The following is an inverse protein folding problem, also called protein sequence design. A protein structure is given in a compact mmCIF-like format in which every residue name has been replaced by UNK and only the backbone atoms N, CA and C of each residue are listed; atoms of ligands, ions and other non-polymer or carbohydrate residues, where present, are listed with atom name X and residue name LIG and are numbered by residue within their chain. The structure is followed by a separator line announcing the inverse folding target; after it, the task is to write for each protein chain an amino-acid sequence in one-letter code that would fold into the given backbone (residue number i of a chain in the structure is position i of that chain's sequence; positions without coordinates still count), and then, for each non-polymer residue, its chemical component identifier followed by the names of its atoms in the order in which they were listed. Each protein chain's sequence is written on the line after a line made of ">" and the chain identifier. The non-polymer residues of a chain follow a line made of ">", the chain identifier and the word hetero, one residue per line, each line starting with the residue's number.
data_IF_939999199021
#
_entry.id   IF_939999199021
#
_cell.length_a   1.000
_cell.length_b   1.000
_cell.length_c   1.000
_cell.angle_alpha   90.00
_cell.angle_beta   90.00
_cell.angle_gamma   90.00
#
_symmetry.space_group_name_H-M   'P 1'
#
loop_
_entity.id
_entity.type
_entity.pdbx_description
1 polymer ?
#
# COMPACT_ATOMS: atom_id res chain seq x y z
N UNK A 1 -13.00 3.74 -1.97
CA UNK A 1 -13.40 3.28 -3.05
C UNK A 1 -13.33 2.09 -3.29
N UNK A 2 -13.91 1.27 -2.60
CA UNK A 2 -13.26 -0.30 -3.02
C UNK A 2 -14.76 -1.15 -3.84
N UNK A 3 -15.76 -0.60 -4.62
CA UNK A 3 -16.87 -1.04 -5.36
C UNK A 3 -16.42 -1.31 -6.87
N UNK A 4 -15.44 -1.42 -7.23
CA UNK A 4 -15.25 -1.61 -8.76
C UNK A 4 -14.44 -3.03 -8.94
N UNK A 5 -13.88 -3.75 -8.10
CA UNK A 5 -13.16 -5.20 -8.57
C UNK A 5 -14.20 -6.76 -8.62
N UNK A 6 -15.50 -6.69 -7.82
CA UNK A 6 -16.21 -7.27 -7.67
C UNK A 6 -16.75 -8.00 -9.27
N UNK A 7 -16.64 -7.29 -10.12
CA UNK A 7 -17.36 -7.40 -11.69
C UNK A 7 -16.10 -8.43 -12.40
N UNK A 8 -15.27 -8.87 -11.75
CA UNK A 8 -14.37 -9.96 -12.81
C UNK A 8 -15.10 -11.47 -12.41
N UNK A 9 -16.08 -11.68 -11.22
CA UNK A 9 -16.60 -13.40 -11.08
C UNK A 9 -17.31 -13.71 -11.60
N UNK A 10 -17.96 -12.47 -12.93
CA UNK A 10 -19.27 -12.68 -13.28
C UNK A 10 -19.00 -13.74 -14.72
N UNK A 11 -17.30 -13.72 -15.07
CA UNK A 11 -17.01 -14.69 -15.91
C UNK A 11 -16.78 -16.34 -16.05
N UNK A 12 -16.88 -16.35 -14.50
CA UNK A 12 -17.26 -18.30 -14.71
C UNK A 12 -18.17 -18.87 -15.31
N UNK A 13 -19.64 -18.02 -15.21
CA UNK A 13 -20.19 -18.69 -15.17
C UNK A 13 -20.31 -19.42 -16.95
N UNK A 14 -19.99 -18.31 -17.66
CA UNK A 14 -19.95 -18.31 -19.30
C UNK A 14 -18.62 -19.80 -19.66
N UNK A 15 -17.87 -20.04 -18.64
CA UNK A 15 -16.93 -20.82 -18.26
C UNK A 15 -17.75 -22.18 -18.80
N UNK A 16 -18.75 -22.83 -18.00
CA UNK A 16 -19.91 -23.88 -17.51
C UNK A 16 -20.36 -24.26 -19.25
N UNK A 17 -19.74 -23.75 -20.42
CA UNK A 17 -20.35 -24.34 -21.38
C UNK A 17 -21.82 -23.97 -22.19
N UNK A 18 -22.31 -23.01 -21.48
CA UNK A 18 -23.75 -22.71 -21.62
C UNK A 18 -23.47 -21.45 -22.73
N UNK A 19 -22.59 -21.77 -24.12
CA UNK A 19 -22.99 -20.75 -24.75
C UNK A 19 -23.97 -20.66 -25.66
N UNK A 20 -24.81 -19.51 -26.35
CA UNK A 20 -26.11 -19.02 -26.48
C UNK A 20 -26.57 -20.12 -27.93
N UNK A 21 -25.73 -20.88 -27.94
CA UNK A 21 -25.90 -21.42 -29.61
C UNK A 21 -25.16 -22.62 -29.89
N UNK A 22 -25.26 -23.52 -29.56
CA UNK A 22 -25.26 -24.89 -29.83
C UNK A 22 -26.49 -25.69 -29.35
N UNK A 23 -27.78 -26.61 -30.11
CA UNK A 23 -28.39 -27.43 -29.21
C UNK A 23 -26.99 -28.18 -28.61
N UNK A 24 -27.77 -29.19 -27.49
CA UNK A 24 -27.60 -30.01 -26.33
C UNK A 24 -27.40 -31.56 -27.11
N UNK A 25 -27.25 -31.82 -28.17
CA UNK A 25 -27.02 -32.52 -28.76
C UNK A 25 -25.81 -32.82 -29.88
N UNK A 26 -25.21 -32.80 -28.67
CA UNK A 26 -23.21 -32.52 -29.76
C UNK A 26 -22.11 -33.10 -28.69
N UNK A 27 -22.66 -34.09 -27.76
CA UNK A 27 -21.85 -34.92 -27.03
C UNK A 27 -21.46 -35.42 -27.95
N UNK A 28 -19.84 -35.45 -28.51
CA UNK A 28 -18.75 -36.32 -29.19
C UNK A 28 -18.56 -37.53 -28.59
N UNK A 29 -19.32 -38.32 -28.99
CA UNK A 29 -19.38 -39.64 -28.20
C UNK A 29 -18.27 -40.76 -28.01
N UNK A 30 -18.01 -41.13 -26.73
CA UNK A 30 -17.54 -42.28 -26.72
C UNK A 30 -17.99 -43.07 -25.25
N UNK A 31 -19.70 -42.70 -24.72
CA UNK A 31 -19.75 -43.72 -23.83
C UNK A 31 -21.44 -43.70 -24.13
N UNK A 32 -22.27 -44.71 -23.95
CA UNK A 32 -23.55 -44.92 -24.45
C UNK A 32 -24.40 -43.91 -23.69
N UNK A 33 -24.58 -42.65 -23.79
CA UNK A 33 -25.67 -42.30 -23.15
C UNK A 33 -26.21 -42.68 -23.10
N UNK A 34 -26.93 -42.85 -21.08
CA UNK A 34 -27.82 -43.55 -20.73
C UNK A 34 -28.90 -42.39 -21.51
N UNK A 35 -30.29 -42.71 -21.54
CA UNK A 35 -31.43 -41.87 -22.29
C UNK A 35 -32.07 -41.41 -21.33
N UNK A 36 -31.81 -39.86 -21.25
CA UNK A 36 -32.75 -39.67 -20.10
C UNK A 36 -34.14 -39.07 -19.90
N UNK A 37 -34.95 -40.01 -19.44
CA UNK A 37 -36.35 -39.91 -19.21
C UNK A 37 -37.04 -38.77 -19.38
N UNK A 38 -38.27 -38.66 -20.69
CA UNK A 38 -39.19 -37.61 -21.21
C UNK A 38 -39.54 -36.60 -19.78
N UNK A 39 -39.86 -37.42 -18.54
CA UNK A 39 -40.80 -36.92 -17.23
C UNK A 39 -39.15 -36.39 -16.72
N UNK A 40 -38.14 -36.42 -16.96
CA UNK A 40 -36.73 -35.13 -16.55
C UNK A 40 -36.18 -34.61 -17.70
N UNK A 41 -36.06 -35.01 -18.56
CA UNK A 41 -35.91 -34.14 -19.99
C UNK A 41 -36.98 -32.99 -20.16
N UNK A 42 -38.10 -32.96 -20.36
CA UNK A 42 -38.93 -32.17 -20.06
C UNK A 42 -38.68 -30.69 -19.08
N UNK A 43 -38.93 -30.92 -18.34
CA UNK A 43 -38.31 -29.94 -17.38
C UNK A 43 -37.13 -29.58 -16.99
N UNK A 44 -35.83 -30.29 -17.30
CA UNK A 44 -34.65 -29.95 -17.90
C UNK A 44 -34.45 -28.63 -19.04
N UNK A 45 -35.73 -28.89 -19.96
CA UNK A 45 -35.49 -28.25 -21.70
C UNK A 45 -36.30 -26.58 -21.11
N UNK A 46 -37.29 -26.83 -20.63
CA UNK A 46 -38.19 -26.02 -19.58
C UNK A 46 -37.51 -25.35 -19.14
N UNK A 47 -36.34 -25.63 -17.46
CA UNK A 47 -36.03 -24.82 -17.23
C UNK A 47 -34.83 -23.75 -17.74
N UNK A 48 -34.02 -24.39 -18.69
CA UNK A 48 -32.93 -24.14 -19.79
C UNK A 48 -33.38 -22.91 -20.48
N UNK A 49 -34.58 -22.68 -20.98
CA UNK A 49 -35.34 -21.78 -21.63
C UNK A 49 -35.84 -20.36 -20.82
N UNK A 50 -36.12 -20.63 -19.22
CA UNK A 50 -36.77 -20.06 -18.82
C UNK A 50 -35.81 -19.15 -18.06
N UNK A 51 -34.23 -20.22 -18.09
CA UNK A 51 -33.07 -19.35 -17.79
C UNK A 51 -32.12 -18.16 -18.94
N UNK A 52 -32.64 -18.54 -19.95
CA UNK A 52 -32.16 -18.09 -21.26
C UNK A 52 -33.14 -16.84 -21.25
N UNK A 53 -34.24 -16.55 -20.62
CA UNK A 53 -35.40 -15.73 -20.77
C UNK A 53 -35.04 -14.87 -19.06
N UNK A 54 -33.90 -15.25 -18.62
CA UNK A 54 -33.91 -14.15 -16.75
C UNK A 54 -34.72 -14.87 -15.75
N UNK A 55 -35.86 -15.56 -15.95
CA UNK A 55 -36.98 -16.30 -15.06
C UNK A 55 -36.07 -17.29 -14.20
N UNK A 56 -34.57 -17.40 -13.77
CA UNK A 56 -33.97 -18.15 -13.06
C UNK A 56 -34.66 -18.79 -11.38
N UNK A 57 -35.47 -18.07 -10.85
CA UNK A 57 -36.31 -18.66 -9.69
C UNK A 57 -37.40 -19.44 -10.44
N UNK A 58 -38.23 -18.96 -11.68
CA UNK A 58 -39.49 -19.81 -12.38
C UNK A 58 -38.70 -21.67 -12.81
N UNK A 59 -37.18 -21.49 -13.56
CA UNK A 59 -36.51 -22.59 -13.69
C UNK A 59 -35.98 -23.05 -12.13
N UNK A 60 -35.97 -22.74 -11.61
CA UNK A 60 -35.48 -23.68 -10.04
C UNK A 60 -37.08 -24.30 -9.41
N UNK A 61 -38.10 -24.12 -10.04
CA UNK A 61 -39.65 -24.35 -9.44
C UNK A 61 -39.89 -25.13 -10.50
N UNK A 62 -39.17 -25.08 -11.92
CA UNK A 62 -39.63 -26.02 -13.01
C UNK A 62 -38.24 -27.48 -12.26
N UNK A 63 -37.65 -27.53 -12.15
CA UNK A 63 -36.44 -28.30 -11.66
C UNK A 63 -37.31 -29.36 -10.67
N UNK A 64 -37.96 -28.73 -9.36
CA UNK A 64 -38.50 -29.42 -8.57
C UNK A 64 -39.70 -30.57 -9.27
N UNK A 65 -39.69 -30.28 -10.19
CA UNK A 65 -40.65 -31.29 -11.40
C UNK A 65 -40.03 -32.30 -11.43
N UNK A 66 -38.63 -32.23 -11.87
CA UNK A 66 -37.86 -33.50 -12.51
C UNK A 66 -37.23 -34.23 -11.29
N UNK A 67 -37.40 -33.47 -9.55
CA UNK A 67 -36.52 -34.28 -8.10
C UNK A 67 -37.90 -34.69 -7.63
N UNK A 68 -39.15 -34.93 -7.79
CA UNK A 68 -39.60 -35.66 -7.94
C UNK A 68 -40.07 -37.10 -8.84
N UNK A 69 -39.60 -37.15 -9.90
CA UNK A 69 -39.18 -38.57 -10.12
C UNK A 69 -38.56 -39.81 -9.74
N UNK A 70 -39.28 -40.29 -9.70
CA UNK A 70 -38.91 -41.96 -8.73
C UNK A 70 -37.42 -42.68 -9.41
N UNK A 71 -36.62 -43.25 -8.59
CA UNK A 71 -35.31 -44.50 -9.35
C UNK A 71 -34.52 -43.07 -10.55
N UNK A 72 -34.23 -41.77 -10.25
CA UNK A 72 -33.34 -41.43 -10.87
C UNK A 72 -31.90 -41.82 -11.25
N UNK A 73 -31.13 -42.42 -12.40
CA UNK A 73 -30.31 -42.85 -12.92
C UNK A 73 -29.60 -42.09 -12.65
N UNK A 74 -28.12 -42.08 -12.27
CA UNK A 74 -27.07 -41.42 -11.85
C UNK A 74 -26.51 -40.23 -13.34
N UNK A 75 -27.15 -40.29 -14.22
CA UNK A 75 -26.58 -39.49 -15.40
C UNK A 75 -28.06 -38.57 -15.29
N UNK A 76 -28.88 -39.00 -14.97
CA UNK A 76 -30.32 -37.88 -14.90
C UNK A 76 -29.82 -36.71 -13.77
N UNK A 77 -29.32 -37.25 -12.31
CA UNK A 77 -29.57 -36.48 -11.20
C UNK A 77 -28.39 -35.81 -11.53
N UNK A 78 -27.05 -36.07 -11.85
CA UNK A 78 -26.05 -35.16 -12.52
C UNK A 78 -26.72 -33.94 -13.71
N UNK A 79 -27.35 -34.32 -14.25
CA UNK A 79 -27.92 -33.38 -15.58
C UNK A 79 -28.89 -32.43 -14.26
N UNK A 80 -29.73 -32.57 -14.07
CA UNK A 80 -30.49 -32.12 -12.84
C UNK A 80 -29.23 -30.89 -11.44
N UNK A 81 -28.42 -31.73 -11.46
CA UNK A 81 -27.58 -30.71 -10.71
C UNK A 81 -27.10 -29.72 -11.33
N UNK A 82 -26.60 -29.98 -12.65
CA UNK A 82 -25.79 -29.43 -13.35
C UNK A 82 -26.92 -28.04 -13.93
N UNK A 83 -28.07 -27.90 -14.30
CA UNK A 83 -28.70 -27.17 -14.32
C UNK A 83 -29.17 -26.16 -13.33
N UNK A 84 -29.27 -26.64 -11.93
CA UNK A 84 -29.96 -26.25 -11.02
C UNK A 84 -28.48 -25.41 -10.13
N UNK A 85 -27.58 -26.26 -10.51
CA UNK A 85 -26.39 -24.97 -10.11
C UNK A 85 -26.05 -23.40 -10.80
N UNK A 86 -26.32 -23.70 -12.44
CA UNK A 86 -26.61 -22.86 -13.09
C UNK A 86 -27.72 -21.77 -12.71
N UNK A 87 -29.02 -22.29 -12.47
CA UNK A 87 -30.13 -21.55 -12.10
C UNK A 87 -29.96 -21.06 -11.04
N UNK A 88 -29.84 -21.46 -9.86
CA UNK A 88 -29.96 -21.03 -8.86
C UNK A 88 -28.68 -19.88 -8.37
N UNK A 89 -27.26 -20.13 -9.08
CA UNK A 89 -26.49 -18.80 -9.02
C UNK A 89 -26.88 -17.72 -9.67
N UNK A 90 -27.41 -17.68 -10.56
CA UNK A 90 -28.26 -16.49 -10.93
C UNK A 90 -29.58 -15.88 -10.74
N UNK A 91 -30.29 -16.46 -10.34
CA UNK A 91 -31.09 -16.64 -9.71
C UNK A 91 -30.57 -15.81 -7.89
N UNK A 92 -29.59 -15.92 -7.46
CA UNK A 92 -28.74 -15.54 -6.20
C UNK A 92 -29.27 -16.53 -5.26
N UNK A 93 -29.79 -17.76 -5.10
CA UNK A 93 -30.35 -18.73 -4.15
C UNK A 93 -28.28 -19.31 -4.09
N UNK A 94 -27.66 -18.73 -2.92
CA UNK A 94 -26.29 -19.07 -3.06
C UNK A 94 -26.25 -20.49 -2.46
N UNK A 95 -27.42 -21.08 -1.54
CA UNK A 95 -27.76 -22.12 -0.37
C UNK A 95 -28.01 -23.22 -1.74
N UNK A 96 -28.89 -22.94 -2.60
CA UNK A 96 -28.86 -24.04 -3.22
C UNK A 96 -28.12 -24.39 -4.59
N UNK A 97 -27.41 -23.16 -5.36
CA UNK A 97 -26.34 -22.96 -5.66
C UNK A 97 -25.13 -23.74 -5.19
N UNK A 98 -24.53 -23.54 -4.06
CA UNK A 98 -23.58 -23.95 -3.42
C UNK A 98 -24.19 -26.09 -3.46
N UNK A 99 -24.84 -26.81 -2.92
CA UNK A 99 -25.26 -28.00 -2.57
C UNK A 99 -25.20 -28.34 -4.25
N UNK A 100 -25.41 -27.48 -5.07
CA UNK A 100 -25.06 -28.28 -6.59
C UNK A 100 -24.38 -28.46 -6.86
N UNK A 101 -23.51 -27.21 -6.52
CA UNK A 101 -21.81 -27.59 -6.65
C UNK A 101 -20.83 -28.99 -5.96
N UNK A 102 -21.47 -28.62 -4.62
CA UNK A 102 -20.81 -29.92 -4.18
C UNK A 102 -21.43 -31.36 -4.24
N UNK A 103 -22.40 -31.56 -4.85
CA UNK A 103 -23.16 -32.93 -5.42
C UNK A 103 -22.30 -33.13 -6.64
N UNK A 104 -21.68 -32.18 -7.67
CA UNK A 104 -21.40 -32.58 -8.96
C UNK A 104 -20.16 -32.87 -8.88
N UNK A 105 -18.99 -32.06 -8.23
CA UNK A 105 -18.35 -32.56 -7.75
C UNK A 105 -17.67 -33.51 -7.15
N UNK A 106 -18.71 -34.24 -6.34
CA UNK A 106 -18.48 -35.40 -5.56
C UNK A 106 -19.14 -36.39 -6.33
N UNK A 107 -19.67 -36.06 -7.65
CA UNK A 107 -20.57 -37.01 -8.83
C UNK A 107 -19.47 -38.26 -9.49
N UNK A 108 -18.54 -38.04 -9.11
CA UNK A 108 -17.40 -38.49 -10.10
C UNK A 108 -17.25 -38.06 -11.41
N UNK A 109 -17.90 -37.92 -12.19
CA UNK A 109 -18.16 -37.21 -13.51
C UNK A 109 -17.40 -36.19 -14.27
N UNK A 110 -17.37 -35.10 -13.47
CA UNK A 110 -16.75 -34.23 -13.67
C UNK A 110 -15.17 -34.73 -14.45
N UNK A 111 -14.52 -34.30 -15.46
CA UNK A 111 -13.10 -34.48 -15.72
C UNK A 111 -12.22 -33.53 -14.75
N UNK A 112 -10.78 -33.64 -14.50
CA UNK A 112 -9.60 -33.17 -13.62
C UNK A 112 -9.89 -31.75 -13.72
N UNK A 113 -10.11 -31.16 -14.97
CA UNK A 113 -10.24 -29.45 -15.44
C UNK A 113 -11.70 -29.44 -15.12
N UNK A 114 -12.66 -29.36 -15.31
CA UNK A 114 -13.70 -29.37 -15.08
C UNK A 114 -14.09 -29.14 -13.29
N UNK A 115 -13.23 -30.08 -12.53
CA UNK A 115 -13.38 -30.36 -10.93
C UNK A 115 -12.63 -29.39 -10.61
N UNK A 116 -11.82 -28.68 -11.27
CA UNK A 116 -10.88 -27.85 -11.18
C UNK A 116 -11.74 -26.50 -11.00
N UNK A 117 -12.39 -26.03 -12.04
CA UNK A 117 -13.37 -25.20 -12.04
C UNK A 117 -14.93 -25.27 -11.61
N UNK A 118 -15.12 -26.32 -11.14
CA UNK A 118 -16.34 -26.19 -10.35
C UNK A 118 -16.05 -25.82 -8.50
N UNK A 119 -14.74 -26.73 -8.21
CA UNK A 119 -13.81 -26.26 -7.36
C UNK A 119 -13.76 -24.76 -6.75
N UNK A 120 -13.14 -23.77 -8.10
CA UNK A 120 -12.56 -22.21 -7.98
C UNK A 120 -14.23 -21.83 -7.90
N UNK A 121 -15.94 -22.33 -8.68
CA UNK A 121 -16.64 -21.70 -8.86
C UNK A 121 -17.86 -21.89 -7.51
N UNK A 122 -17.27 -23.42 -6.78
CA UNK A 122 -17.71 -22.65 -5.29
C UNK A 122 -17.49 -22.44 -4.26
N UNK A 123 -15.86 -21.83 -4.37
CA UNK A 123 -15.53 -20.75 -3.75
C UNK A 123 -16.00 -19.47 -3.70
N UNK A 124 -16.36 -19.18 -4.93
CA UNK A 124 -16.98 -17.81 -5.20
C UNK A 124 -18.50 -17.43 -5.04
N UNK A 125 -19.26 -18.83 -5.19
CA UNK A 125 -20.70 -19.30 -4.43
C UNK A 125 -20.24 -19.12 -2.81
N UNK A 126 -19.62 -19.38 -2.17
CA UNK A 126 -19.34 -19.34 -0.65
C UNK A 126 -19.50 -17.97 -0.42
N UNK A 127 -18.32 -17.27 -1.12
CA UNK A 127 -18.13 -15.37 -0.81
C UNK A 127 -19.19 -14.55 -0.83
N UNK A 128 -19.81 -15.37 -2.18
CA UNK A 128 -21.55 -14.43 -2.33
C UNK A 128 -22.74 -14.71 -1.32
N UNK A 129 -22.67 -15.80 -0.69
CA UNK A 129 -23.53 -16.35 0.35
C UNK A 129 -22.87 -15.35 1.95
N UNK A 130 -21.59 -14.92 1.52
CA UNK A 130 -20.93 -14.70 2.73
C UNK A 130 -20.71 -16.00 4.10
N UNK A 131 -20.54 -16.62 3.15
CA UNK A 131 -20.11 -18.45 4.04
C UNK A 131 -18.32 -18.23 3.98
N UNK A 132 -18.10 -17.65 4.38
CA UNK A 132 -16.49 -17.39 4.28
C UNK A 132 -15.95 -18.15 5.21
N UNK A 133 -16.40 -19.05 6.28
CA UNK A 133 -16.01 -19.98 6.50
C UNK A 133 -15.85 -21.69 5.94
N UNK A 134 -16.40 -22.12 4.96
CA UNK A 134 -16.50 -22.67 4.03
C UNK A 134 -15.80 -22.21 2.82
N UNK A 135 -15.58 -21.34 2.37
CA UNK A 135 -14.93 -20.30 1.52
C UNK A 135 -13.53 -20.81 1.52
N UNK A 136 -12.49 -20.33 3.38
CA UNK A 136 -11.57 -20.48 3.34
C UNK A 136 -11.15 -22.05 3.73
N UNK A 137 -12.05 -22.96 4.05
CA UNK A 137 -11.65 -24.10 3.84
C UNK A 137 -11.55 -24.67 2.49
N UNK A 138 -12.26 -24.49 1.65
CA UNK A 138 -12.01 -24.55 -0.33
C UNK A 138 -10.89 -24.40 -1.01
N UNK A 139 -10.30 -22.94 0.29
CA UNK A 139 -9.10 -22.39 -0.54
C UNK A 139 -7.96 -22.77 0.12
N UNK A 140 -8.34 -23.29 1.10
CA UNK A 140 -6.83 -23.91 1.71
C UNK A 140 -6.85 -25.12 1.56
N UNK A 141 -8.03 -26.01 1.27
CA UNK A 141 -7.40 -27.70 0.53
C UNK A 141 -7.30 -27.21 -0.82
N UNK A 142 -7.43 -25.88 -1.65
CA UNK A 142 -6.43 -25.78 -3.28
C UNK A 142 -4.90 -25.39 -2.91
N UNK A 143 -4.59 -24.45 -2.07
CA UNK A 143 -3.38 -23.94 -1.58
C UNK A 143 -2.41 -24.92 -1.29
N UNK A 144 -2.71 -26.22 -0.64
CA UNK A 144 -2.02 -27.33 -0.08
C UNK A 144 -1.42 -27.71 -1.96
N UNK A 145 -2.21 -27.93 -3.14
CA UNK A 145 -1.76 -28.70 -3.97
C UNK A 145 -0.74 -27.54 -4.95
N UNK A 146 -1.85 -26.58 -4.74
CA UNK A 146 -0.38 -25.22 -5.92
C UNK A 146 -0.70 -24.44 -5.02
N UNK A 147 0.74 -22.91 -5.11
CA UNK A 147 0.85 -21.91 -4.92
C UNK A 147 0.39 -20.73 -5.78
N UNK A 148 -1.53 -20.61 -5.45
CA UNK A 148 -2.39 -19.21 -5.79
C UNK A 148 -2.31 -18.09 -5.44
N UNK A 149 -1.92 -17.42 -6.11
CA UNK A 149 -1.77 -15.80 -5.06
C UNK A 149 -3.48 -15.22 -5.30
N UNK A 150 -4.16 -15.34 -5.99
CA UNK A 150 -5.58 -15.37 -5.87
C UNK A 150 -6.42 -15.35 -5.34
N UNK A 151 -6.00 -17.07 -5.02
CA UNK A 151 -6.85 -17.64 -3.86
C UNK A 151 -6.28 -17.26 -2.70
N UNK A 152 -5.04 -16.64 -2.45
CA UNK A 152 -4.14 -16.74 -1.10
C UNK A 152 -4.50 -15.18 -1.03
N UNK A 153 -5.17 -14.52 -1.82
CA UNK A 153 -5.83 -12.89 -1.99
C UNK A 153 -6.97 -12.77 -1.46
N UNK A 154 -7.96 -13.99 -1.63
CA UNK A 154 -9.29 -14.23 -1.36
C UNK A 154 -9.75 -14.79 -0.17
N UNK A 155 -8.62 -15.86 0.47
CA UNK A 155 -8.39 -15.90 2.14
C UNK A 155 -8.00 -15.20 3.05
N UNK A 156 -7.19 -13.77 2.34
CA UNK A 156 -6.77 -13.24 3.39
C UNK A 156 -8.04 -12.10 3.42
N UNK A 157 -8.79 -12.15 2.64
CA UNK A 157 -10.08 -11.02 2.63
C UNK A 157 -11.29 -11.71 3.40
N UNK A 158 -11.51 -12.60 3.25
CA UNK A 158 -12.21 -13.28 3.86
C UNK A 158 -11.93 -13.49 5.29
N UNK A 159 -10.64 -13.84 6.07
CA UNK A 159 -10.39 -13.57 7.44
C UNK A 159 -10.46 -12.19 7.72
N UNK A 160 -10.42 -11.19 6.72
CA UNK A 160 -10.70 -9.74 7.06
C UNK A 160 -12.18 -9.12 7.44
N UNK A 161 -12.92 -9.81 6.36
CA UNK A 161 -14.40 -9.74 6.52
C UNK A 161 -14.77 -10.49 7.77
N UNK A 162 -13.99 -11.67 8.17
CA UNK A 162 -14.85 -12.15 9.35
C UNK A 162 -13.88 -11.58 10.81
N UNK A 163 -13.52 -10.46 10.86
CA UNK A 163 -13.00 -9.74 12.00
C UNK A 163 -11.61 -10.34 12.25
N UNK A 164 -11.39 -11.59 11.82
CA UNK A 164 -9.84 -12.22 12.11
C UNK A 164 -8.51 -11.84 11.88
N UNK A 165 -9.01 -10.56 12.04
CA UNK A 165 -7.72 -9.56 11.71
C UNK A 165 -6.03 -10.17 11.90
N UNK A 166 -5.96 -10.60 12.94
CA UNK A 166 -4.74 -11.44 13.06
C UNK A 166 -4.00 -12.26 12.25
N UNK A 167 -4.84 -13.28 11.99
CA UNK A 167 -5.18 -14.08 10.53
C UNK A 167 -4.57 -13.50 8.90
N UNK A 168 -4.95 -12.44 8.69
CA UNK A 168 -5.13 -12.00 8.03
C UNK A 168 -3.88 -10.99 7.57
N UNK A 169 -3.82 -10.44 8.84
CA UNK A 169 -2.33 -9.63 8.85
C UNK A 169 -1.11 -10.58 8.74
N UNK A 170 -1.40 -11.68 9.84
CA UNK A 170 -0.14 -12.72 9.35
C UNK A 170 0.24 -13.28 8.00
N UNK A 171 -0.77 -13.23 7.01
CA UNK A 171 -0.92 -13.95 6.16
C UNK A 171 0.06 -12.68 5.45
N UNK A 172 -0.67 -11.55 4.92
CA UNK A 172 -0.20 -10.56 4.35
C UNK A 172 1.66 -9.88 4.49
N UNK A 173 1.94 -9.92 6.03
CA UNK A 173 3.03 -9.72 6.42
C UNK A 173 4.25 -10.49 5.75
N UNK A 174 3.64 -12.79 6.03
CA UNK A 174 4.23 -13.69 5.17
C UNK A 174 4.64 -13.04 3.55
N UNK A 175 3.54 -13.41 3.09
CA UNK A 175 3.34 -12.59 1.44
C UNK A 175 4.69 -11.55 0.99
N UNK A 176 4.41 -10.04 1.89
CA UNK A 176 5.15 -9.33 1.82
C UNK A 176 6.93 -9.40 2.09
N UNK A 177 7.17 -10.42 3.15
CA UNK A 177 8.31 -10.65 3.91
C UNK A 177 9.11 -11.75 2.45
N UNK A 178 8.37 -12.65 2.09
CA UNK A 178 8.43 -13.18 0.68
C UNK A 178 9.18 -12.60 -0.47
N UNK A 179 8.19 -11.50 -0.54
CA UNK A 179 8.66 -10.48 -1.87
C UNK A 179 10.13 -10.22 -1.85
N UNK A 180 10.10 -9.32 -0.42
CA UNK A 180 11.53 -8.81 0.03
C UNK A 180 12.31 -9.51 -0.19
N UNK A 181 12.51 -10.21 0.49
CA UNK A 181 13.44 -11.86 0.90
C UNK A 181 13.81 -11.86 -0.69
N UNK A 182 12.56 -12.13 -2.27
CA UNK A 182 13.18 -12.50 -3.40
C UNK A 182 13.46 -11.08 -3.82
N UNK A 183 14.17 -10.11 -3.47
CA UNK A 183 14.24 -9.03 -4.27
C UNK A 183 13.21 -8.07 -5.06
N UNK A 184 11.88 -8.73 -4.64
CA UNK A 184 10.47 -7.90 -5.52
C UNK A 184 9.83 -6.96 -4.81
N UNK A 185 9.31 -5.93 -5.05
CA UNK A 185 8.95 -4.95 -4.57
C UNK A 185 7.68 -5.30 -4.28
N UNK A 186 7.57 -5.05 -3.25
CA UNK A 186 6.26 -5.70 -2.47
C UNK A 186 4.87 -4.90 -3.55
N UNK A 187 3.54 -5.07 -3.43
CA UNK A 187 2.48 -4.65 -4.34
C UNK A 187 1.83 -3.63 -3.10
N UNK A 188 1.40 -2.61 -3.94
CA UNK A 188 0.83 -1.36 -2.99
C UNK A 188 -0.45 -1.83 -2.35
N UNK A 189 -1.42 -2.43 -3.41
CA UNK A 189 -2.49 -2.28 -2.48
C UNK A 189 -2.26 -3.66 -1.62
N UNK A 190 -1.75 -4.59 -1.54
CA UNK A 190 -1.43 -5.55 -0.35
C UNK A 190 -0.69 -4.64 0.65
N UNK A 191 0.33 -4.02 0.86
CA UNK A 191 0.70 -3.02 1.70
C UNK A 191 -0.66 -1.98 2.49
N UNK A 192 -1.67 -1.37 1.17
CA UNK A 192 -2.23 -0.14 1.71
C UNK A 192 -3.67 -1.44 2.60
N UNK A 193 -3.76 -2.66 1.89
CA UNK A 193 -4.43 -3.33 2.76
C UNK A 193 -4.28 -3.81 4.49
N UNK A 194 -2.80 -4.47 4.50
CA UNK A 194 -1.96 -4.57 5.36
C UNK A 194 -1.94 -3.35 6.70
N UNK A 195 -1.91 -2.02 5.79
CA UNK A 195 -2.21 -0.56 6.95
C UNK A 195 -3.70 -0.44 7.06
N UNK A 196 -4.51 -0.97 6.53
CA UNK A 196 -5.83 -1.08 6.73
C UNK A 196 -6.58 -1.81 8.12
N UNK A 197 -6.19 -3.16 7.48
CA UNK A 197 -5.91 -4.02 9.07
C UNK A 197 -5.70 -3.54 10.45
N UNK A 198 -4.33 -3.03 10.04
CA UNK A 198 -3.62 -2.92 11.59
C UNK A 198 -4.08 -1.15 11.98
N UNK A 199 -5.00 -0.62 11.09
CA UNK A 199 -5.45 0.42 11.43
C UNK A 199 -6.63 0.71 12.29
N UNK A 200 -7.50 -0.72 11.59
CA UNK A 200 -8.80 -1.08 12.92
C UNK A 200 -8.35 -2.09 13.45
N UNK A 201 -7.56 -2.78 13.38
CA UNK A 201 -7.00 -3.18 14.97
C UNK A 201 -6.05 -2.73 16.16
N UNK A 202 -6.17 -1.46 15.87
CA UNK A 202 -5.11 -0.35 16.59
C UNK A 202 -3.86 -0.52 16.97
N UNK A 203 -3.64 -1.60 16.04
CA UNK A 203 -1.61 -1.79 16.03
C UNK A 203 -1.58 -0.70 15.51
N UNK A 204 -1.02 0.71 16.18
CA UNK A 204 -0.47 1.93 15.74
C UNK A 204 0.90 1.63 14.98
N UNK A 205 2.11 1.07 15.86
CA UNK A 205 3.50 0.57 15.24
C UNK A 205 3.10 -0.08 14.27
N UNK A 206 2.45 -1.40 13.77
CA UNK A 206 2.47 -1.70 11.96
C UNK A 206 1.51 -1.10 11.69
N UNK A 207 0.67 0.05 12.05
CA UNK A 207 0.13 0.99 10.58
C UNK A 207 1.11 1.99 10.43
N UNK A 208 2.09 2.10 11.54
CA UNK A 208 3.12 3.21 10.75
C UNK A 208 4.26 2.57 10.14
N UNK A 209 4.56 1.33 10.76
CA UNK A 209 6.10 0.57 9.50
C UNK A 209 5.38 0.41 8.33
N UNK A 210 4.27 0.16 8.04
CA UNK A 210 3.38 -0.05 6.62
C UNK A 210 3.66 1.08 6.02
N UNK A 211 2.92 2.15 6.50
CA UNK A 211 2.87 3.31 5.50
C UNK A 211 4.29 3.80 5.58
N UNK A 212 5.40 3.94 6.15
CA UNK A 212 6.79 3.97 6.01
C UNK A 212 7.26 2.83 4.88
N UNK A 213 6.99 1.85 4.52
CA UNK A 213 7.20 0.77 3.54
C UNK A 213 6.06 1.31 2.22
N UNK A 214 5.24 1.92 2.26
CA UNK A 214 4.30 2.49 1.21
C UNK A 214 4.87 3.45 0.96
N UNK A 215 5.31 4.37 1.70
CA UNK A 215 6.17 5.86 1.07
C UNK A 215 7.62 5.96 0.38
N UNK A 216 8.29 4.73 0.95
CA UNK A 216 10.01 3.85 0.58
C UNK A 216 9.63 2.84 -0.89
N UNK A 217 8.11 2.50 -0.98
CA UNK A 217 8.40 2.18 -2.21
C UNK A 217 7.41 2.52 -3.61
N UNK A 218 6.25 3.75 -3.28
CA UNK A 218 5.41 4.27 -3.63
C UNK A 218 5.29 5.82 -3.16
N UNK A 219 6.26 6.57 -3.20
CA UNK A 219 6.54 7.91 -2.53
C UNK A 219 5.39 9.07 -3.07
N UNK A 220 4.52 8.56 -2.58
CA UNK A 220 3.04 9.65 -3.21
C UNK A 220 2.73 10.83 -1.76
N UNK A 221 2.47 11.44 -2.26
CA UNK A 221 1.56 12.71 -1.17
C UNK A 221 1.49 12.24 -0.09
N UNK A 222 0.38 11.52 -0.22
CA UNK A 222 -0.39 11.10 0.37
C UNK A 222 0.06 10.51 1.92
N UNK A 223 0.72 9.36 1.97
CA UNK A 223 1.86 7.88 2.59
C UNK A 223 3.13 9.50 3.27
N UNK A 224 3.56 10.32 2.88
CA UNK A 224 4.30 11.46 3.67
C UNK A 224 3.68 11.90 3.90
N UNK A 225 2.26 12.80 4.02
CA UNK A 225 1.39 13.56 4.73
C UNK A 225 0.98 12.52 6.30
N UNK A 226 0.69 11.37 6.17
CA UNK A 226 0.56 10.63 7.19
C UNK A 226 1.64 10.73 8.32
N UNK A 227 2.86 10.20 7.21
CA UNK A 227 4.10 10.34 8.44
C UNK A 227 4.12 11.54 8.86
N UNK A 228 4.86 12.57 8.20
CA UNK A 228 5.29 14.24 8.84
C UNK A 228 3.89 14.80 9.98
N UNK A 229 2.81 14.44 9.24
CA UNK A 229 1.76 14.82 10.64
C UNK A 229 1.46 14.20 11.69
N UNK A 230 1.36 12.78 11.21
CA UNK A 230 1.90 12.08 12.88
C UNK A 230 3.00 12.71 13.69
N UNK A 231 4.07 12.17 13.14
CA UNK A 231 5.25 12.55 13.58
C UNK A 231 5.47 14.67 14.02
N UNK A 232 4.91 15.22 13.86
CA UNK A 232 4.27 16.76 14.53
C UNK A 232 3.70 16.90 15.60
N UNK A 233 2.27 15.82 15.62
CA UNK A 233 1.48 15.87 16.61
C UNK A 233 2.08 14.48 17.83
N UNK A 234 3.12 14.31 17.80
CA UNK A 234 3.69 12.64 18.51
C UNK A 234 3.54 13.68 19.89
N UNK A 235 3.66 13.01 21.34
CA UNK A 235 3.59 13.68 22.35
C UNK A 235 5.30 13.94 22.48
N UNK A 236 5.68 14.76 23.11
CA UNK A 236 6.96 14.89 23.17
C UNK A 236 8.43 15.55 21.93
N UNK A 237 7.33 15.98 21.06
CA UNK A 237 8.18 16.28 19.85
C UNK A 237 8.59 17.92 20.12
N UNK A 238 10.16 17.64 19.27
CA UNK A 238 10.40 19.05 19.85
C UNK A 238 10.22 19.96 18.94
N UNK A 239 9.94 21.04 19.26
CA UNK A 239 9.55 22.30 18.14
C UNK A 239 10.34 22.87 17.15
N UNK A 240 11.87 22.76 17.93
CA UNK A 240 13.18 23.24 16.92
C UNK A 240 13.38 21.68 16.08
N UNK A 241 12.83 21.17 15.59
CA UNK A 241 12.73 19.86 14.96
C UNK A 241 11.69 20.05 13.39
N UNK A 242 10.66 21.07 13.61
CA UNK A 242 9.76 21.74 12.83
C UNK A 242 10.34 22.23 11.59
N UNK A 243 11.90 22.57 11.30
CA UNK A 243 12.51 22.97 10.24
C UNK A 243 12.43 21.77 9.46
N UNK A 244 13.10 20.82 10.42
CA UNK A 244 13.19 19.45 9.01
C UNK A 244 12.23 18.64 8.49
N UNK A 245 10.57 19.10 9.33
CA UNK A 245 9.71 18.71 9.03
C UNK A 245 9.34 19.13 7.66
N UNK A 246 9.87 20.67 7.75
CA UNK A 246 9.27 21.72 6.41
C UNK A 246 10.45 21.02 5.40
N UNK A 247 11.67 20.61 5.50
CA UNK A 247 12.81 20.48 4.79
C UNK A 247 12.04 19.05 3.84
N UNK A 248 11.62 17.66 4.75
CA UNK A 248 10.90 17.13 3.90
C UNK A 248 9.44 17.01 3.32
N UNK A 249 8.74 18.15 3.86
CA UNK A 249 7.50 18.48 2.50
C UNK A 249 8.21 19.31 1.79
N UNK A 250 9.17 20.08 1.69
CA UNK A 250 10.00 20.48 0.44
C UNK A 250 10.44 19.44 -0.74
N UNK A 251 11.12 18.56 0.05
CA UNK A 251 11.49 17.64 -0.76
C UNK A 251 10.51 16.41 -1.77
N UNK A 252 9.18 16.34 -0.88
CA UNK A 252 8.51 15.77 -1.56
C UNK A 252 7.14 17.10 -2.24
N UNK A 253 7.76 17.91 -2.21
CA UNK A 253 6.53 18.90 -3.40
C UNK A 253 5.57 19.10 -2.45
N UNK A 254 5.40 18.72 -1.11
CA UNK A 254 4.85 19.44 -0.26
C UNK A 254 4.04 21.22 -0.18
N UNK A 255 5.19 21.74 -0.26
CA UNK A 255 5.26 23.16 0.17
C UNK A 255 4.05 23.69 -1.36
N UNK A 256 2.51 24.67 -0.55
CA UNK A 256 2.23 25.21 -2.01
C UNK A 256 1.66 26.16 -2.01
N UNK A 257 2.19 26.73 -0.55
CA UNK A 257 1.48 28.38 0.02
C UNK A 257 3.28 29.31 0.21
N UNK A 258 2.54 30.06 0.11
CA UNK A 258 3.69 31.49 -0.13
C UNK A 258 4.50 31.57 1.56
N UNK A 259 3.23 31.16 2.58
CA UNK A 259 3.70 31.28 3.91
C UNK A 259 4.55 30.00 4.38
N UNK A 260 3.91 28.86 3.75
CA UNK A 260 5.20 27.84 3.51
C UNK A 260 6.55 28.26 3.33
N UNK A 261 6.91 28.51 1.96
CA UNK A 261 8.23 29.01 1.70
C UNK A 261 8.91 29.74 2.79
N UNK A 262 8.09 31.06 3.37
CA UNK A 262 8.60 32.01 3.91
C UNK A 262 8.74 31.75 4.93
N UNK A 263 8.25 30.47 5.97
CA UNK A 263 8.49 30.02 7.28
C UNK A 263 9.78 28.73 7.04
N UNK A 264 9.74 28.55 6.38
CA UNK A 264 11.16 27.28 6.25
C UNK A 264 12.49 28.47 6.24
N UNK A 265 12.14 29.41 4.83
CA UNK A 265 13.21 29.95 4.77
C UNK A 265 13.68 30.74 6.42
N UNK A 266 13.06 31.61 6.99
CA UNK A 266 13.14 32.06 8.17
C UNK A 266 13.70 31.32 9.43
N UNK A 267 12.98 30.10 9.06
CA UNK A 267 13.51 29.05 10.51
C UNK A 267 14.97 28.54 9.55
N UNK A 268 15.73 28.27 8.55
CA UNK A 268 16.74 27.77 8.24
C UNK A 268 17.74 28.88 8.24
N UNK A 269 17.63 30.40 7.98
CA UNK A 269 18.20 31.68 7.89
C UNK A 269 18.35 31.57 10.02
N UNK A 270 17.38 31.55 10.93
CA UNK A 270 17.45 31.54 12.24
C UNK A 270 18.77 30.31 12.45
N UNK A 271 18.48 29.41 11.81
CA UNK A 271 19.60 28.44 11.92
C UNK A 271 20.89 28.25 11.74
N UNK A 272 21.50 29.65 10.97
CA UNK A 272 22.29 30.14 10.26
C UNK A 272 23.01 29.38 8.93
N UNK A 273 22.08 28.75 8.30
CA UNK A 273 21.98 28.09 7.60
C UNK A 273 21.18 28.94 5.71
N UNK A 274 22.00 29.93 5.40
CA UNK A 274 21.78 31.28 4.73
C UNK A 274 21.43 30.84 3.40
N UNK A 275 22.77 29.70 3.29
CA UNK A 275 22.91 28.90 1.78
C UNK A 275 21.45 28.37 1.17
N UNK A 276 20.85 27.52 2.11
CA UNK A 276 19.93 27.00 2.34
C UNK A 276 18.45 27.88 1.94
N UNK A 277 18.34 28.80 2.57
CA UNK A 277 17.50 29.75 2.77
C UNK A 277 17.48 30.56 1.24
N UNK A 278 18.50 30.75 0.54
CA UNK A 278 18.31 30.87 -0.66
C UNK A 278 18.08 29.98 -1.75
N UNK A 279 18.27 29.14 -1.66
CA UNK A 279 17.54 27.66 -2.45
C UNK A 279 16.09 27.73 -2.50
N UNK A 280 15.91 27.70 -1.17
CA UNK A 280 14.41 27.65 -0.56
C UNK A 280 13.50 28.98 -1.55
N UNK A 281 14.13 30.23 -1.43
CA UNK A 281 13.12 30.89 -1.88
C UNK A 281 13.32 31.35 -3.24
N UNK A 282 15.31 30.82 -4.02
CA UNK A 282 14.75 30.59 -5.36
C UNK A 282 13.79 29.39 -5.88
N UNK A 283 13.39 28.76 -5.61
CA UNK A 283 12.73 27.78 -5.88
C UNK A 283 11.39 27.96 -5.48
N UNK A 284 10.79 28.83 -5.05
CA UNK A 284 9.79 29.27 -4.60
C UNK A 284 9.29 30.54 -5.68
N UNK A 285 10.46 31.50 -5.75
CA UNK A 285 10.12 32.29 -7.00
C UNK A 285 9.76 31.60 -8.63
N UNK A 286 10.82 30.37 -8.51
CA UNK A 286 10.66 29.76 -10.10
C UNK A 286 9.17 28.72 -10.30
N UNK A 287 8.57 28.28 -9.04
CA UNK A 287 7.60 27.53 -8.78
C UNK A 287 6.09 29.15 -9.09
N UNK A 288 6.83 30.15 -9.14
CA UNK A 288 5.53 30.94 -9.12
C UNK A 288 4.66 31.25 -7.62
N UNK A 289 5.55 30.74 -6.97
CA UNK A 289 5.00 30.80 -5.62
C UNK A 289 4.70 31.89 -4.29
N UNK A 290 6.22 32.50 -4.56
CA UNK A 290 6.94 33.83 -4.25
C UNK A 290 7.22 34.59 -5.34
N UNK A 291 6.87 36.26 -4.81
CA UNK A 291 7.39 37.28 -5.86
C UNK A 291 5.73 37.58 -6.77
N UNK A 292 4.80 37.35 -6.04
CA UNK A 292 3.42 37.24 -6.59
C UNK A 292 2.91 38.13 -5.58
N UNK A 293 1.80 39.01 -5.97
CA UNK A 293 0.29 38.76 -5.17
C UNK A 293 0.79 39.84 -4.11
N UNK A 294 0.00 40.64 -3.37
CA UNK A 294 0.23 41.54 -2.33
C UNK A 294 1.47 41.31 -1.42
N UNK A 295 1.84 40.24 -0.93
CA UNK A 295 3.25 39.79 -0.47
C UNK A 295 4.73 39.97 -0.96
N UNK A 296 4.59 40.62 -2.73
CA UNK A 296 5.46 40.52 -3.12
C UNK A 296 6.69 41.33 -2.51
N UNK A 297 6.62 42.11 -2.00
CA UNK A 297 7.46 43.19 -1.69
C UNK A 297 8.03 42.16 -0.27
N UNK A 298 6.87 41.96 0.59
CA UNK A 298 8.06 41.45 1.65
C UNK A 298 8.66 40.10 1.16
N UNK A 299 8.56 39.11 -0.38
CA UNK A 299 9.34 37.95 -0.34
C UNK A 299 10.48 38.69 -1.13
N UNK A 300 10.45 39.44 -1.36
CA UNK A 300 11.75 40.57 -2.12
C UNK A 300 12.52 40.82 -0.78
N UNK A 301 12.11 41.68 0.13
CA UNK A 301 13.11 41.40 1.44
C UNK A 301 13.54 40.12 2.02
N UNK A 302 12.97 39.27 1.75
CA UNK A 302 13.23 38.00 2.59
C UNK A 302 14.27 37.53 1.74
N UNK A 303 14.18 37.72 0.52
CA UNK A 303 15.89 37.36 -0.69
C UNK A 303 16.75 37.98 -0.18
N UNK A 304 16.78 39.26 -0.70
CA UNK A 304 17.75 40.63 0.10
C UNK A 304 18.67 39.85 1.50
N UNK A 305 17.51 39.48 2.48
CA UNK A 305 17.89 39.22 3.62
C UNK A 305 19.00 37.87 3.45
N UNK A 306 18.52 36.94 3.27
CA UNK A 306 19.05 35.75 2.56
C UNK A 306 20.10 35.58 2.13
N UNK A 307 20.33 36.53 0.81
CA UNK A 307 21.61 36.91 0.02
C UNK A 307 22.41 37.83 0.75
N UNK A 308 22.01 38.98 1.86
CA UNK A 308 23.18 39.32 2.61
C UNK A 308 23.78 38.57 3.47
N UNK A 309 22.68 37.65 4.35
CA UNK A 309 23.40 36.60 5.30
C UNK A 309 24.24 35.76 4.92
N UNK A 310 24.08 35.10 3.40
CA UNK A 310 24.96 34.82 3.18
C UNK A 310 26.47 34.72 2.63
N UNK A 311 26.18 36.13 2.13
CA UNK A 311 27.81 37.09 2.09
C UNK A 311 28.24 37.08 3.08
N UNK A 312 27.82 37.50 4.10
CA UNK A 312 28.22 37.93 5.36
C UNK A 312 28.43 36.26 6.11
N UNK A 313 28.46 35.59 6.16
CA UNK A 313 28.28 33.73 6.33
C UNK A 313 29.77 33.38 6.16
N UNK A 314 29.80 33.68 4.39
CA UNK A 314 31.11 33.56 3.83
C UNK A 314 32.06 34.55 3.91
N UNK A 315 32.27 35.58 4.50
CA UNK A 315 33.47 36.77 4.39
C UNK A 315 33.47 36.39 6.13
N UNK A 316 32.48 35.45 6.77
CA UNK A 316 33.06 35.92 8.44
C UNK A 316 33.77 34.29 8.90
N UNK A 317 33.49 33.34 7.73
CA UNK A 317 33.65 32.18 8.73
C UNK A 317 34.89 32.05 8.82
N UNK A 318 36.11 32.57 8.02
CA UNK A 318 37.18 32.16 9.30
C UNK A 318 37.41 32.86 10.39
N UNK A 319 36.89 34.15 11.10
CA UNK A 319 37.05 34.61 11.99
C UNK A 319 36.25 33.74 13.15
N UNK A 320 34.78 33.29 12.53
CA UNK A 320 34.02 33.10 13.34
C UNK A 320 34.51 31.57 13.69
N UNK A 321 35.17 30.57 12.64
CA UNK A 321 36.00 29.34 13.29
C UNK A 321 37.07 29.32 14.50
N UNK A 322 37.77 30.66 14.06
CA UNK A 322 38.66 30.83 15.03
C UNK A 322 38.44 31.28 16.64
N UNK A 323 37.34 32.15 16.69
CA UNK A 323 36.69 32.39 17.96
C UNK A 323 35.75 30.99 18.32
N UNK A 324 35.22 30.09 17.51
CA UNK A 324 34.60 29.29 18.31
C UNK A 324 35.55 27.59 18.88
N UNK A 325 36.70 27.96 17.99
CA UNK A 325 37.56 26.80 18.59
C UNK A 325 38.28 27.58 19.85
N UNK A 326 38.67 28.91 20.02
CA UNK A 326 39.31 29.71 21.12
C UNK A 326 38.86 28.95 22.17
N UNK A 327 37.05 29.79 22.27
CA UNK A 327 36.35 29.25 23.76
C UNK A 327 35.65 27.75 23.55
N UNK A 328 35.88 26.60 22.92
CA UNK A 328 35.75 25.53 22.45
C UNK A 328 34.61 24.98 22.50
N UNK A 329 33.67 25.70 21.81
CA UNK A 329 31.89 25.86 21.58
C UNK A 329 32.53 24.78 20.52
N UNK A 330 32.10 23.05 20.78
CA UNK A 330 31.85 22.24 19.51
C UNK A 330 30.39 22.03 19.00
N UNK A 331 29.30 23.11 19.64
CA UNK A 331 28.23 22.92 18.93
C UNK A 331 27.94 24.57 17.95
N UNK A 332 29.06 25.16 18.44
CA UNK A 332 28.69 26.25 17.11
C UNK A 332 30.14 25.85 16.22
N UNK A 333 30.92 25.35 16.18
CA UNK A 333 31.56 24.38 14.77
C UNK A 333 30.38 23.76 14.26
N UNK A 334 29.87 23.20 15.05
CA UNK A 334 28.70 21.86 14.20
C UNK A 334 27.87 23.05 13.07
N UNK A 335 27.44 23.56 13.67
CA UNK A 335 26.20 24.80 13.49
C UNK A 335 27.36 25.76 11.81
N UNK A 336 28.36 26.14 12.44
CA UNK A 336 29.11 26.83 11.49
C UNK A 336 29.09 26.34 9.73
N UNK A 337 29.65 24.51 10.55
CA UNK A 337 30.40 23.65 9.61
C UNK A 337 29.20 23.15 8.48
N UNK A 338 27.77 23.20 9.19
CA UNK A 338 26.46 23.15 8.37
C UNK A 338 26.14 24.11 7.77
N UNK A 339 26.57 25.21 7.97
CA UNK A 339 26.21 26.91 7.15
C UNK A 339 27.26 26.76 6.13
N UNK A 340 28.46 26.40 6.65
CA UNK A 340 29.62 26.30 5.00
C UNK A 340 28.93 25.34 3.96
N UNK A 341 28.21 24.15 4.37
CA UNK A 341 27.78 23.39 3.28
C UNK A 341 26.78 24.08 2.70
N UNK A 342 25.71 24.43 3.52
CA UNK A 342 24.79 25.00 2.63
C UNK A 342 25.27 26.23 1.92
N UNK A 343 26.38 27.23 2.17
CA UNK A 343 26.58 27.88 1.49
C UNK A 343 27.92 27.28 -0.15
N UNK A 344 28.13 26.14 0.07
CA UNK A 344 28.86 25.17 -0.78
C UNK A 344 30.46 24.98 -0.52
N UNK A 345 30.63 25.55 0.59
CA UNK A 345 31.93 25.12 0.67
C UNK A 345 31.74 23.89 1.93
N UNK A 346 31.39 22.68 0.82
CA UNK A 346 30.75 21.42 1.20
C UNK A 346 31.63 20.96 1.77
N UNK A 347 33.23 20.54 1.61
CA UNK A 347 34.35 19.87 1.92
C UNK A 347 34.52 20.75 3.44
N UNK A 348 34.88 21.54 3.47
CA UNK A 348 35.59 22.23 4.53
C UNK A 348 34.62 22.50 6.00
N UNK A 349 33.27 22.35 5.22
CA UNK A 349 31.91 22.34 6.59
C UNK A 349 32.05 21.01 7.46
N UNK A 350 31.59 19.87 5.78
CA UNK A 350 31.73 18.52 6.47
C UNK A 350 32.80 18.00 7.90
N UNK A 351 34.18 18.49 6.99
CA UNK A 351 35.35 18.16 7.94
C UNK A 351 35.43 18.74 9.18
N UNK A 352 34.84 20.22 9.35
CA UNK A 352 34.29 21.05 10.80
C UNK A 352 33.73 20.16 11.30
N UNK A 353 32.32 19.55 11.03
CA UNK A 353 31.17 18.97 11.62
C UNK A 353 31.80 17.80 12.26
N UNK A 354 33.32 16.71 11.07
CA UNK A 354 33.19 15.72 11.86
C UNK A 354 34.62 15.41 13.12
N UNK A 355 35.12 16.84 12.77
CA UNK A 355 35.81 16.92 13.92
C UNK A 355 35.23 17.30 15.42
N UNK A 356 34.67 18.49 15.01
CA UNK A 356 33.70 19.05 16.48
C UNK A 356 32.91 17.75 17.03
N UNK A 357 32.24 16.47 16.42
CA UNK A 357 31.42 15.48 16.94
C UNK A 357 32.61 14.33 17.45
N UNK A 358 33.37 13.99 16.63
CA UNK A 358 34.67 13.36 17.06
C UNK A 358 35.00 13.68 18.46
N UNK A 359 35.01 15.24 18.78
CA UNK A 359 36.07 15.36 19.82
C UNK A 359 34.87 15.32 21.05
N UNK A 360 33.46 14.93 20.67
CA UNK A 360 32.32 14.85 21.85
C UNK A 360 32.19 16.29 22.49
N UNK A 361 31.28 15.98 23.38
CA UNK A 361 30.95 16.64 25.15
C UNK A 361 29.99 17.85 24.03
N UNK A 362 29.15 17.16 23.03
CA UNK A 362 28.24 17.66 22.52
C UNK A 362 27.36 17.92 23.25
N UNK A 363 25.91 19.28 23.56
CA UNK A 363 24.74 19.43 24.36
C UNK A 363 23.59 18.51 23.68
N UNK A 364 23.77 17.82 22.08
CA UNK A 364 22.85 17.45 21.50
C UNK A 364 23.59 16.72 20.13
N UNK A 365 24.06 15.50 20.49
CA UNK A 365 24.97 15.12 19.46
C UNK A 365 24.31 13.90 19.00
N UNK A 366 22.56 13.90 18.88
CA UNK A 366 22.08 13.32 17.51
C UNK A 366 21.37 14.51 16.90
N UNK A 367 21.17 15.46 17.76
CA UNK A 367 21.00 16.86 16.40
C UNK A 367 22.24 16.94 15.37
N UNK A 368 23.77 17.22 16.33
CA UNK A 368 25.02 17.29 15.49
C UNK A 368 25.13 15.72 14.70
N UNK A 369 24.72 14.38 14.47
CA UNK A 369 24.93 13.72 13.78
C UNK A 369 23.62 13.71 12.66
N UNK A 370 22.20 14.48 13.01
CA UNK A 370 21.49 14.67 12.14
C UNK A 370 21.74 15.62 11.27
N UNK A 371 22.43 16.46 11.54
CA UNK A 371 22.83 18.10 10.61
C UNK A 371 23.97 17.30 9.75
N UNK A 372 25.02 16.77 10.09
CA UNK A 372 25.60 15.82 9.46
C UNK A 372 25.54 14.80 8.52
N UNK A 373 24.17 13.83 8.69
CA UNK A 373 23.53 13.36 7.76
C UNK A 373 23.10 13.97 6.69
N UNK A 374 22.29 15.12 6.84
CA UNK A 374 21.93 16.18 5.95
C UNK A 374 23.33 16.36 5.19
N UNK A 375 24.16 17.24 5.74
CA UNK A 375 25.26 17.29 5.21
C UNK A 375 25.54 16.75 4.29
N UNK A 376 26.33 15.52 4.49
CA UNK A 376 26.74 14.62 3.46
C UNK A 376 25.31 14.44 2.35
N UNK A 377 23.87 14.49 2.67
CA UNK A 377 23.25 14.40 1.34
C UNK A 377 23.43 15.98 0.69
N UNK A 378 23.08 16.55 0.83
CA UNK A 378 23.77 17.71 0.52
C UNK A 378 24.85 17.99 -0.32
N UNK A 379 25.82 17.05 -0.04
CA UNK A 379 26.94 16.69 -0.67
C UNK A 379 26.52 15.53 -1.85
N UNK A 380 25.66 15.37 -1.81
CA UNK A 380 25.55 14.12 -2.67
C UNK A 380 26.02 12.64 -2.24
N UNK A 381 26.77 12.99 -0.70
CA UNK A 381 27.41 11.50 -0.43
C UNK A 381 26.46 10.68 0.10
N UNK A 382 25.29 9.53 -0.44
CA UNK A 382 24.54 9.49 -0.14
C UNK A 382 24.75 8.33 0.82
N UNK A 383 26.10 7.37 0.67
CA UNK A 383 26.48 6.20 1.75
C UNK A 383 26.52 7.07 3.07
N UNK A 384 27.17 7.58 2.90
CA UNK A 384 27.88 8.66 4.44
C UNK A 384 26.90 9.18 5.00
N UNK A 385 25.62 9.69 4.23
CA UNK A 385 24.44 10.12 4.87
C UNK A 385 23.97 9.37 5.41
N UNK A 386 23.17 8.04 4.60
CA UNK A 386 23.03 6.81 4.97
C UNK A 386 23.47 6.29 6.50
N UNK A 387 24.74 5.79 6.57
CA UNK A 387 25.58 5.43 7.53
C UNK A 387 25.27 6.55 8.52
N UNK A 388 25.43 7.88 8.50
CA UNK A 388 25.40 8.71 9.53
C UNK A 388 24.00 9.02 10.27
N UNK A 389 23.17 8.80 9.28
CA UNK A 389 21.72 8.85 10.11
C UNK A 389 21.12 7.81 10.86
N UNK A 390 21.70 6.86 10.21
CA UNK A 390 21.42 5.55 11.27
C UNK A 390 21.85 5.43 12.55
N UNK A 391 22.42 6.46 13.09
CA UNK A 391 23.12 6.39 14.13
C UNK A 391 22.57 7.29 15.03
N UNK A 392 21.50 7.92 14.60
CA UNK A 392 21.14 9.43 15.04
C UNK A 392 19.84 8.29 16.43
N UNK A 393 19.72 8.68 17.61
CA UNK A 393 18.62 8.05 18.38
C UNK A 393 17.83 9.34 18.60
N UNK A 394 17.46 9.46 20.10
CA UNK A 394 16.34 10.08 20.51
C UNK A 394 14.75 10.12 20.56
N UNK A 395 14.17 10.43 21.48
CA UNK A 395 12.65 10.26 21.68
C UNK A 395 11.82 11.46 21.07
N UNK A 396 12.34 12.41 21.28
CA UNK A 396 11.56 13.46 20.96
C UNK A 396 11.27 13.98 19.21
N UNK A 397 11.57 13.02 18.61
CA UNK A 397 11.24 13.24 16.62
C UNK A 397 12.39 12.99 16.11
N UNK A 398 13.83 13.29 17.09
CA UNK A 398 14.78 13.30 16.23
C UNK A 398 15.20 12.00 15.06
N UNK A 399 15.32 10.75 15.67
CA UNK A 399 15.27 9.35 15.62
C UNK A 399 14.22 9.26 13.94
N UNK A 400 13.01 10.15 13.91
CA UNK A 400 12.29 9.62 12.87
C UNK A 400 11.85 10.74 11.72
N UNK A 401 12.77 11.80 12.39
CA UNK A 401 13.40 12.60 11.18
C UNK A 401 14.76 11.88 10.38
N UNK A 402 15.11 11.44 10.78
CA UNK A 402 16.78 10.92 10.12
C UNK A 402 16.45 9.61 9.68
N UNK A 403 15.49 8.78 10.09
CA UNK A 403 14.83 7.85 9.03
C UNK A 403 13.68 8.30 8.41
N UNK A 404 12.92 9.10 8.40
CA UNK A 404 12.29 9.94 7.07
C UNK A 404 13.55 10.24 6.03
N UNK A 405 14.62 11.18 6.84
CA UNK A 405 15.55 11.57 5.67
C UNK A 405 16.37 10.90 4.66
N UNK A 406 16.59 9.26 5.96
CA UNK A 406 17.15 8.06 4.59
C UNK A 406 16.51 7.69 3.73
N UNK A 407 15.00 7.58 4.05
CA UNK A 407 13.74 7.24 3.05
C UNK A 407 13.76 8.17 2.15
N UNK A 408 14.32 9.30 1.99
CA UNK A 408 13.85 10.43 0.81
C UNK A 408 15.15 11.00 0.22
N UNK A 409 16.39 9.40 0.31
CA UNK A 409 16.82 9.32 -0.81
C UNK A 409 17.75 8.93 -1.88
#
# INVERSE_FOLDING_TARGET
>A
MIKSRIAHLGLVLAALGFTAATPVIGLSVAHAAEAVRAEIGGPLQNAQKLMKSGKNKEALAELRKADGVSNKTSNESYLIERVRAAAASAAGDYDTAARSFENLIASGKLSAGEKAQFSEGLIGIYMRAKDFGKANAAIERQLKDRNDPKLRAYLIQNYFAMGKTGEATRLLQADLQADEKAGRRPQEDQLQMLSNIQNKAGDKNGYINTVEKLATYYPKESYWLILLNRISGKPGFSSRLSVDVLRLRLHHNMLKKPADYTELAQLVLRDGAAGEAVKIIARGYKEGILGVGPDAARHQRLKDLADKTLAETKAKAAANEADLVKIGDKDGLVSLGYALVSAGDTAKGIAMMESAIKAGDLKRPDDAKLRLGQAYAMAGNKSKAVSTLRTVGGKDGTAEIARYTIMSL
#
